data_IF_935844817211
#
_entry.id   IF_935844817211
#
_cell.length_a   1.000
_cell.length_b   1.000
_cell.length_c   1.000
_cell.angle_alpha   90.00
_cell.angle_beta   90.00
_cell.angle_gamma   90.00
#
_symmetry.space_group_name_H-M   'P 1'
#
loop_
_entity.id
_entity.type
_entity.pdbx_description
1 polymer ?
#
# COMPACT_ATOMS: atom_id res chain seq x y z
N UNK A 1 9.92 -15.83 -20.26
CA UNK A 1 9.44 -14.88 -20.81
C UNK A 1 7.87 -14.57 -20.47
N UNK A 2 7.71 -14.84 -19.49
CA UNK A 2 5.87 -14.32 -19.03
C UNK A 2 6.03 -13.36 -17.93
N UNK A 3 7.49 -12.89 -17.39
CA UNK A 3 7.00 -11.53 -16.51
C UNK A 3 6.98 -10.59 -17.05
N UNK A 4 7.63 -10.01 -18.52
CA UNK A 4 7.44 -8.56 -18.75
C UNK A 4 6.02 -8.57 -19.76
N UNK A 5 4.85 -9.39 -19.88
CA UNK A 5 3.82 -8.90 -20.43
C UNK A 5 2.93 -8.97 -19.33
N UNK A 6 2.69 -9.11 -18.07
CA UNK A 6 2.31 -8.61 -16.60
C UNK A 6 2.79 -7.33 -16.43
N UNK A 7 3.82 -7.01 -16.70
CA UNK A 7 4.20 -5.35 -16.14
C UNK A 7 3.80 -4.80 -17.33
N UNK A 8 3.79 -4.59 -18.24
CA UNK A 8 3.12 -3.75 -19.46
C UNK A 8 1.58 -3.58 -19.00
N UNK A 9 0.91 -4.36 -18.41
CA UNK A 9 -0.62 -4.64 -18.32
C UNK A 9 -1.17 -3.11 -17.14
N UNK A 10 -0.12 -3.40 -16.12
CA UNK A 10 -0.41 -2.42 -15.00
C UNK A 10 -0.15 -1.38 -15.36
N UNK A 11 0.67 -0.68 -16.44
CA UNK A 11 1.39 0.16 -16.88
C UNK A 11 0.35 1.47 -17.70
N UNK A 12 -0.79 0.39 -18.27
CA UNK A 12 -1.23 0.84 -19.25
C UNK A 12 -2.29 1.83 -18.84
N UNK A 13 -2.65 2.01 -18.04
CA UNK A 13 -3.29 3.44 -17.26
C UNK A 13 -3.49 4.80 -17.37
N UNK A 14 -1.98 4.36 -16.76
CA UNK A 14 -0.54 5.51 -16.84
C UNK A 14 -0.23 5.84 -18.24
N UNK A 15 -0.01 4.85 -19.29
CA UNK A 15 0.63 5.30 -20.28
C UNK A 15 -0.15 6.18 -21.30
N UNK A 16 -1.32 5.57 -20.87
CA UNK A 16 -2.95 6.17 -22.14
C UNK A 16 -2.52 7.56 -21.62
N UNK A 17 -2.81 8.36 -20.40
CA UNK A 17 -2.77 10.06 -19.62
C UNK A 17 -1.10 10.36 -20.73
N UNK A 18 -0.33 9.44 -20.36
CA UNK A 18 0.77 10.33 -20.46
C UNK A 18 1.05 10.55 -22.16
N UNK A 19 0.53 9.59 -23.11
CA UNK A 19 0.03 10.14 -24.29
C UNK A 19 -0.40 10.87 -24.52
N UNK A 20 -1.77 11.42 -24.15
CA UNK A 20 -2.75 12.25 -24.40
C UNK A 20 -2.10 13.55 -23.89
N UNK A 21 -1.03 13.74 -23.11
CA UNK A 21 -0.40 14.80 -23.09
C UNK A 21 0.61 15.21 -23.74
N UNK A 22 1.23 14.01 -24.05
CA UNK A 22 1.91 14.63 -24.96
C UNK A 22 1.65 14.84 -26.42
N UNK A 23 0.45 14.07 -26.76
CA UNK A 23 -0.09 14.30 -28.05
C UNK A 23 -0.73 15.98 -27.92
N UNK A 24 -1.26 16.41 -26.78
CA UNK A 24 -1.55 17.92 -26.70
C UNK A 24 -0.68 18.80 -26.63
N UNK A 25 0.64 18.70 -26.41
CA UNK A 25 1.69 19.59 -26.20
C UNK A 25 2.24 19.54 -27.70
N UNK A 26 2.41 18.19 -28.26
CA UNK A 26 3.14 18.42 -29.68
C UNK A 26 2.50 18.91 -30.73
N UNK A 27 0.88 18.79 -30.41
CA UNK A 27 -0.53 19.61 -30.76
C UNK A 27 -0.17 21.29 -30.75
N UNK A 28 0.15 21.33 -29.58
CA UNK A 28 0.01 22.90 -29.23
C UNK A 28 1.20 23.47 -29.78
N UNK A 29 2.17 22.97 -29.91
CA UNK A 29 3.94 23.35 -30.24
C UNK A 29 3.30 23.90 -31.85
N UNK A 30 3.09 22.47 -32.31
CA UNK A 30 2.55 22.95 -33.82
C UNK A 30 1.92 24.46 -33.89
N UNK A 31 0.98 24.59 -33.59
CA UNK A 31 -0.33 25.39 -33.50
C UNK A 31 0.26 26.81 -33.51
N UNK A 32 1.10 26.72 -32.34
CA UNK A 32 2.33 28.46 -31.73
C UNK A 32 2.93 28.68 -32.88
N UNK A 33 3.80 27.85 -33.28
CA UNK A 33 4.58 27.65 -34.28
C UNK A 33 4.03 28.60 -35.77
N UNK A 34 2.99 28.27 -36.49
CA UNK A 34 1.71 28.70 -37.29
C UNK A 34 1.83 29.65 -37.27
N UNK A 35 1.32 30.34 -35.83
CA UNK A 35 0.92 32.24 -35.47
C UNK A 35 2.00 32.74 -35.14
N UNK A 36 3.50 31.91 -35.11
CA UNK A 36 4.67 33.08 -35.08
C UNK A 36 5.44 33.23 -35.95
N UNK A 37 4.51 32.48 -37.03
CA UNK A 37 5.46 32.63 -38.34
C UNK A 37 6.55 32.68 -39.00
N UNK A 38 7.66 31.36 -37.74
CA UNK A 38 8.28 31.33 -38.16
C UNK A 38 8.69 29.99 -39.61
N UNK A 39 9.65 30.63 -40.56
CA UNK A 39 9.69 30.19 -41.96
C UNK A 39 10.87 29.18 -42.11
N UNK A 40 10.96 28.16 -41.27
CA UNK A 40 12.20 27.56 -40.89
C UNK A 40 11.63 26.23 -41.59
N UNK A 41 13.12 25.25 -42.45
CA UNK A 41 12.45 23.66 -42.31
C UNK A 41 11.72 23.12 -42.03
N UNK A 42 10.81 22.48 -42.77
CA UNK A 42 9.90 21.81 -42.65
C UNK A 42 10.07 20.37 -41.52
N UNK A 43 11.26 19.96 -41.97
CA UNK A 43 11.90 19.00 -41.26
C UNK A 43 12.61 19.38 -39.79
N UNK A 44 12.74 20.42 -39.58
CA UNK A 44 13.44 20.58 -38.26
C UNK A 44 12.22 21.75 -37.39
N UNK A 45 11.29 21.44 -38.16
CA UNK A 45 9.80 21.39 -37.37
C UNK A 45 9.21 20.36 -36.74
N UNK A 46 8.88 19.29 -37.31
CA UNK A 46 8.74 18.03 -36.81
C UNK A 46 10.24 17.55 -36.16
N UNK A 47 11.12 17.60 -36.08
CA UNK A 47 12.15 17.16 -34.78
C UNK A 47 11.88 17.74 -33.84
N UNK A 48 11.81 19.24 -33.79
CA UNK A 48 11.64 19.97 -32.44
C UNK A 48 10.05 19.71 -31.85
N UNK A 49 9.24 19.41 -32.66
CA UNK A 49 7.89 19.25 -32.34
C UNK A 49 8.12 17.43 -31.50
N UNK A 50 9.02 17.14 -32.20
CA UNK A 50 9.19 15.52 -31.06
C UNK A 50 10.35 15.36 -30.21
N UNK A 51 11.20 16.09 -29.78
CA UNK A 51 12.33 16.43 -29.05
C UNK A 51 11.89 17.03 -27.82
N UNK A 52 11.39 18.28 -28.08
CA UNK A 52 10.64 19.00 -26.88
C UNK A 52 10.05 18.42 -26.00
N UNK A 53 9.53 17.94 -26.53
CA UNK A 53 7.91 17.28 -25.65
C UNK A 53 8.28 15.49 -24.62
N UNK A 54 9.44 15.29 -25.75
CA UNK A 54 10.21 14.06 -25.25
C UNK A 54 11.00 14.55 -24.03
N UNK A 55 12.20 15.65 -24.22
CA UNK A 55 13.15 16.17 -22.98
C UNK A 55 12.30 16.73 -21.97
N UNK A 56 10.80 17.43 -22.02
CA UNK A 56 10.15 17.50 -21.06
C UNK A 56 9.22 16.53 -20.00
N UNK A 57 9.25 15.56 -21.02
CA UNK A 57 8.88 14.11 -20.19
C UNK A 57 10.14 13.50 -19.75
N UNK A 58 10.98 13.37 -19.79
CA UNK A 58 11.96 13.32 -19.16
C UNK A 58 13.02 13.72 -17.86
N UNK A 59 12.72 15.17 -17.88
CA UNK A 59 12.72 16.23 -17.20
C UNK A 59 11.90 15.93 -16.09
N UNK A 60 10.35 16.19 -16.21
CA UNK A 60 9.28 16.31 -15.54
C UNK A 60 9.04 14.59 -14.72
N UNK A 61 9.74 13.63 -15.37
CA UNK A 61 9.63 12.09 -14.78
C UNK A 61 10.65 12.34 -13.27
N UNK A 62 11.87 13.07 -14.02
CA UNK A 62 12.75 12.74 -12.81
C UNK A 62 12.62 13.71 -11.77
N UNK A 63 12.04 15.15 -12.15
CA UNK A 63 11.26 15.58 -10.93
C UNK A 63 10.52 15.33 -9.78
N UNK A 64 9.40 14.69 -10.86
CA UNK A 64 8.00 13.58 -10.15
C UNK A 64 8.82 12.81 -9.06
N UNK A 65 10.20 11.91 -9.47
CA UNK A 65 10.51 10.82 -8.87
C UNK A 65 11.05 11.71 -7.46
N UNK A 66 11.61 12.42 -7.71
CA UNK A 66 12.56 13.64 -6.60
C UNK A 66 11.71 14.60 -5.65
N UNK A 67 10.70 14.83 -6.46
CA UNK A 67 9.52 15.57 -5.31
C UNK A 67 8.81 14.42 -4.69
N UNK A 68 8.15 13.10 -5.45
CA UNK A 68 7.57 12.18 -4.49
C UNK A 68 8.95 11.26 -3.64
N UNK A 69 9.92 11.44 -4.06
CA UNK A 69 10.72 10.72 -2.77
C UNK A 69 11.06 11.84 -1.98
N UNK A 70 11.11 13.25 -2.14
CA UNK A 70 11.18 14.57 -0.91
C UNK A 70 10.15 14.18 -0.04
N UNK A 71 8.53 14.34 -1.09
CA UNK A 71 7.30 14.44 -0.23
C UNK A 71 7.24 12.74 0.55
N UNK A 72 7.54 11.56 0.17
CA UNK A 72 7.45 10.27 0.98
C UNK A 72 8.70 10.14 1.56
N UNK A 73 10.25 10.94 1.41
CA UNK A 73 10.88 10.71 1.91
C UNK A 73 11.02 10.58 3.48
N UNK A 74 10.31 11.37 4.03
CA UNK A 74 9.88 11.02 5.48
C UNK A 74 9.01 9.83 5.73
N UNK A 75 9.20 8.65 4.68
CA UNK A 75 8.39 7.74 5.08
C UNK A 75 8.95 6.59 4.47
N UNK A 76 10.42 6.46 4.03
CA UNK A 76 10.83 5.46 2.85
C UNK A 76 11.33 4.36 4.00
N UNK A 77 12.00 4.65 4.93
CA UNK A 77 12.21 3.83 6.53
C UNK A 77 10.83 2.76 6.70
N UNK A 78 10.21 3.90 7.11
CA UNK A 78 8.42 3.32 7.92
C UNK A 78 7.92 2.81 6.64
N UNK A 79 8.17 3.12 5.52
CA UNK A 79 7.23 1.88 4.38
C UNK A 79 7.57 0.70 3.90
N UNK A 80 9.05 -0.05 4.16
CA UNK A 80 9.46 -1.01 3.90
C UNK A 80 9.01 -1.49 5.24
N UNK A 81 9.38 -1.29 6.48
CA UNK A 81 8.68 -1.73 7.33
C UNK A 81 7.47 -2.09 7.55
N UNK A 82 6.01 -1.26 7.12
CA UNK A 82 5.02 -1.36 7.23
C UNK A 82 4.67 -2.42 5.80
N UNK A 83 4.94 -2.18 4.65
CA UNK A 83 4.95 -3.29 3.88
C UNK A 83 5.78 -4.76 4.44
N UNK A 84 6.89 -4.99 4.86
CA UNK A 84 7.02 -6.16 6.06
C UNK A 84 5.86 -6.90 7.04
N UNK A 85 5.54 -5.82 7.95
CA UNK A 85 4.55 -6.08 8.79
C UNK A 85 3.39 -6.23 8.40
N UNK A 86 2.66 -5.97 6.72
CA UNK A 86 1.77 -6.45 6.15
C UNK A 86 1.66 -7.61 5.85
N UNK A 87 3.00 -7.92 5.12
CA UNK A 87 3.14 -9.55 4.63
C UNK A 87 2.89 -10.46 5.69
N UNK A 88 3.79 -10.24 7.32
CA UNK A 88 3.46 -11.16 8.20
C UNK A 88 2.38 -11.30 8.50
N UNK A 89 1.89 -10.27 8.79
CA UNK A 89 0.29 -9.79 9.18
C UNK A 89 -0.55 -11.00 7.97
N UNK A 90 -0.74 -10.96 6.64
CA UNK A 90 -1.42 -11.82 5.91
C UNK A 90 -0.74 -12.90 5.77
N UNK A 91 0.34 -13.62 6.18
CA UNK A 91 0.44 -14.93 6.44
C UNK A 91 0.09 -15.67 7.55
N UNK A 92 0.38 -14.80 8.77
CA UNK A 92 -0.46 -15.43 10.02
C UNK A 92 -2.17 -15.99 9.58
N UNK A 93 -2.83 -14.77 9.10
CA UNK A 93 -4.17 -15.05 8.85
C UNK A 93 -4.42 -15.87 7.74
N UNK A 94 -3.14 -16.59 6.53
CA UNK A 94 -3.35 -17.26 5.92
C UNK A 94 -3.11 -18.39 6.63
N UNK A 95 -2.61 -18.61 7.46
CA UNK A 95 -2.23 -20.16 8.48
C UNK A 95 -3.26 -19.86 9.24
N UNK A 96 -4.18 -19.09 9.84
CA UNK A 96 -5.05 -19.09 10.55
C UNK A 96 -6.52 -19.94 9.61
N UNK A 97 -6.87 -19.28 8.39
CA UNK A 97 -8.07 -19.97 7.46
C UNK A 97 -7.35 -21.31 7.45
N UNK A 98 -6.15 -21.88 7.00
CA UNK A 98 -5.76 -23.06 7.13
C UNK A 98 -6.03 -23.72 7.80
N UNK A 99 -5.95 -23.66 8.96
CA UNK A 99 -6.49 -24.26 10.59
C UNK A 99 -4.84 -24.52 11.06
N UNK A 100 -3.92 -23.77 10.57
CA UNK A 100 -2.50 -24.47 11.45
C UNK A 100 -2.29 -23.52 11.98
N UNK A 101 -3.18 -23.40 13.45
CA UNK A 101 -3.12 -22.33 14.75
C UNK A 101 -1.65 -22.26 15.25
N UNK A 102 -0.67 -23.44 15.46
CA UNK A 102 0.19 -23.60 16.18
C UNK A 102 1.43 -22.69 15.26
N UNK A 103 1.31 -22.92 14.43
CA UNK A 103 2.49 -21.57 12.77
C UNK A 103 1.92 -20.48 12.98
N UNK A 104 0.60 -20.21 13.42
CA UNK A 104 0.57 -19.02 13.25
C UNK A 104 0.83 -18.25 14.77
N UNK A 105 0.23 -19.05 15.90
CA UNK A 105 0.72 -18.42 17.04
C UNK A 105 2.15 -18.25 17.27
N UNK A 106 3.29 -19.03 16.73
CA UNK A 106 5.10 -19.23 16.68
C UNK A 106 5.00 -17.98 15.68
N UNK A 107 4.66 -17.45 14.53
CA UNK A 107 4.60 -16.02 13.91
C UNK A 107 4.49 -15.15 14.64
N UNK A 108 2.72 -14.89 15.14
CA UNK A 108 2.74 -13.69 15.81
C UNK A 108 3.51 -13.63 16.85
N UNK A 109 3.74 -14.40 17.89
CA UNK A 109 4.51 -14.34 19.29
C UNK A 109 5.79 -13.73 18.89
N UNK A 110 6.41 -13.86 17.71
CA UNK A 110 7.76 -14.07 17.12
C UNK A 110 7.92 -12.02 16.57
N UNK A 111 6.37 -11.65 16.06
CA UNK A 111 6.56 -10.35 15.67
C UNK A 111 6.01 -9.71 17.02
N UNK A 112 5.26 -9.90 18.02
CA UNK A 112 5.44 -9.42 19.34
C UNK A 112 6.60 -9.36 19.86
N UNK A 113 7.52 -10.13 19.65
CA UNK A 113 8.83 -9.90 20.50
C UNK A 113 9.52 -8.70 19.55
N UNK A 114 9.19 -8.50 18.57
CA UNK A 114 9.79 -7.01 17.70
C UNK A 114 8.96 -6.36 18.03
N UNK A 115 7.65 -5.94 18.29
CA UNK A 115 7.08 -5.32 18.37
C UNK A 115 5.85 -5.23 19.34
N UNK A 116 6.15 -5.15 20.82
CA UNK A 116 5.50 -5.59 21.81
C UNK A 116 3.58 -5.47 21.96
N UNK A 117 3.81 -3.49 21.05
CA UNK A 117 2.64 -2.94 21.80
C UNK A 117 1.98 -2.42 20.58
N UNK A 118 1.77 -3.85 19.39
CA UNK A 118 1.29 -3.49 18.07
C UNK A 118 -0.23 -4.17 17.89
N UNK A 119 -1.50 -2.92 17.56
CA UNK A 119 -2.40 -3.41 18.30
C UNK A 119 -2.81 -4.56 17.14
N UNK A 120 -2.67 -4.84 16.18
CA UNK A 120 -3.07 -5.81 15.22
C UNK A 120 -2.79 -6.82 15.04
N UNK A 121 -1.24 -7.15 15.78
CA UNK A 121 -0.82 -8.36 16.31
C UNK A 121 -1.62 -8.89 17.44
N UNK A 122 -1.59 -8.23 18.34
CA UNK A 122 -2.65 -8.82 19.65
C UNK A 122 -3.40 -8.79 19.43
N UNK A 123 -4.07 -8.40 18.16
CA UNK A 123 -5.72 -8.52 18.17
C UNK A 123 -5.74 -9.92 17.28
N UNK A 124 -4.69 -10.13 16.36
CA UNK A 124 -4.62 -11.89 15.75
C UNK A 124 -4.50 -12.81 16.68
N UNK A 125 -3.61 -12.01 18.08
CA UNK A 125 -3.37 -13.88 18.95
C UNK A 125 -4.35 -13.83 19.73
N UNK A 126 -4.83 -12.67 20.15
CA UNK A 126 -6.43 -12.83 20.69
C UNK A 126 -7.22 -13.60 20.20
N UNK A 127 -6.86 -13.88 18.88
CA UNK A 127 -8.11 -14.22 17.79
C UNK A 127 -7.54 -15.91 17.74
N UNK A 128 -6.33 -16.27 17.68
CA UNK A 128 -6.02 -17.25 17.46
C UNK A 128 -6.41 -18.38 18.87
N UNK A 129 -6.08 -17.61 20.41
CA UNK A 129 -6.44 -18.36 21.27
C UNK A 129 -7.94 -18.42 21.68
N UNK A 130 -8.85 -17.46 21.33
CA UNK A 130 -10.18 -17.87 20.71
C UNK A 130 -10.60 -19.04 20.20
N UNK A 131 -10.76 -18.90 19.15
CA UNK A 131 -10.85 -19.91 17.89
C UNK A 131 -10.04 -21.20 17.68
N UNK A 132 -8.36 -21.09 17.82
CA UNK A 132 -8.04 -22.41 17.71
C UNK A 132 -7.61 -23.10 19.13
N UNK A 133 -7.37 -22.24 20.34
CA UNK A 133 -6.60 -23.05 21.37
C UNK A 133 -8.06 -23.13 22.27
N UNK A 134 -9.17 -22.65 22.22
CA UNK A 134 -10.58 -22.70 22.84
C UNK A 134 -10.27 -21.96 23.96
N UNK A 135 -9.54 -21.07 24.24
CA UNK A 135 -9.05 -20.22 25.88
C UNK A 135 -9.45 -18.57 25.50
N UNK A 136 -11.03 -18.59 25.25
CA UNK A 136 -11.79 -17.08 25.79
C UNK A 136 -10.98 -16.41 26.74
N UNK A 137 -10.91 -17.08 27.71
CA UNK A 137 -9.99 -15.74 29.35
C UNK A 137 -8.99 -15.20 28.49
N UNK A 138 -7.83 -16.33 28.20
CA UNK A 138 -6.73 -15.45 28.11
C UNK A 138 -6.97 -14.84 26.24
N UNK A 139 -7.85 -14.49 25.43
CA UNK A 139 -8.64 -13.86 24.24
C UNK A 139 -8.42 -12.81 24.89
N UNK A 140 -9.56 -12.81 25.89
CA UNK A 140 -10.18 -11.50 26.48
C UNK A 140 -9.24 -10.41 27.17
N UNK A 141 -7.89 -11.07 27.62
CA UNK A 141 -6.97 -10.34 28.40
C UNK A 141 -6.13 -8.96 27.13
N UNK A 142 -5.84 -9.93 25.67
CA UNK A 142 -5.53 -9.31 24.41
C UNK A 142 -6.67 -8.35 24.05
N UNK A 143 -7.39 -9.22 23.77
CA UNK A 143 -8.63 -7.80 23.38
C UNK A 143 -8.83 -6.29 23.94
N UNK A 144 -8.67 -6.72 25.35
CA UNK A 144 -8.89 -5.33 26.35
C UNK A 144 -7.00 -4.68 26.67
N UNK A 145 -6.17 -5.20 26.17
CA UNK A 145 -4.79 -4.40 25.91
C UNK A 145 -5.20 -3.73 24.32
N UNK A 146 -5.57 -4.83 23.33
CA UNK A 146 -6.02 -3.77 21.91
C UNK A 146 -6.62 -2.42 22.56
N UNK A 147 -7.52 -2.43 22.97
CA UNK A 147 -8.50 -1.12 23.43
C UNK A 147 -7.81 -0.44 24.41
N UNK A 148 -7.19 -0.62 25.05
CA UNK A 148 -5.61 0.07 26.24
C UNK A 148 -5.31 0.70 25.16
N UNK A 149 -4.61 0.02 23.96
CA UNK A 149 -3.81 0.70 23.08
C UNK A 149 -4.43 1.77 21.91
N UNK A 150 -5.38 1.30 21.78
CA UNK A 150 -6.11 2.38 20.48
C UNK A 150 -7.11 3.12 20.98
N UNK A 151 -7.90 4.09 19.82
CA UNK A 151 -8.44 5.04 20.25
C UNK A 151 -9.72 4.67 19.73
N UNK A 152 -11.43 4.66 20.43
CA UNK A 152 -12.28 4.23 19.57
C UNK A 152 -12.57 4.18 18.36
N UNK A 153 -11.96 5.59 17.53
CA UNK A 153 -12.01 6.19 15.80
C UNK A 153 -11.66 4.67 15.43
N UNK A 154 -10.16 3.97 15.72
CA UNK A 154 -9.79 2.96 15.35
C UNK A 154 -10.87 1.61 14.71
N UNK A 155 -10.50 1.21 13.72
CA UNK A 155 -11.64 0.02 13.38
C UNK A 155 -11.05 -1.02 14.08
N UNK A 156 -9.44 -1.65 14.54
CA UNK A 156 -9.26 -2.52 15.41
C UNK A 156 -9.38 -2.46 16.68
N UNK A 157 -9.56 -1.69 17.58
CA UNK A 157 -10.71 -0.98 18.83
C UNK A 157 -12.26 -1.66 19.00
N UNK A 158 -12.68 -1.51 17.45
CA UNK A 158 -14.03 -2.14 17.69
C UNK A 158 -14.49 -3.06 17.29
N UNK A 159 -13.49 -4.14 16.80
CA UNK A 159 -13.53 -4.79 16.60
C UNK A 159 -12.85 -5.58 17.69
N UNK A 160 -11.66 -5.95 18.83
CA UNK A 160 -11.45 -6.11 19.89
C UNK A 160 -12.88 -5.52 21.38
N UNK A 161 -13.64 -4.77 20.94
CA UNK A 161 -14.76 -4.71 21.89
C UNK A 161 -16.06 -5.49 21.39
N UNK A 162 -16.07 -5.89 19.85
CA UNK A 162 -16.84 -7.11 19.24
C UNK A 162 -16.75 -8.65 19.97
N UNK A 163 -15.54 -8.78 19.72
CA UNK A 163 -15.07 -10.19 20.01
C UNK A 163 -15.19 -10.29 21.69
N UNK A 164 -14.28 -8.97 22.45
CA UNK A 164 -14.90 -9.16 23.85
C UNK A 164 -16.48 -9.52 24.26
N UNK A 165 -17.07 -8.47 23.80
CA UNK A 165 -18.38 -8.95 23.94
C UNK A 165 -18.89 -10.09 24.06
N UNK A 166 -18.68 -11.22 22.49
CA UNK A 166 -19.43 -12.04 22.17
C UNK A 166 -18.55 -13.20 22.89
N UNK A 167 -17.19 -13.23 23.70
CA UNK A 167 -16.52 -13.76 24.74
C UNK A 167 -17.33 -13.74 26.04
N UNK A 168 -18.25 -12.32 26.62
CA UNK A 168 -18.70 -12.99 27.69
C UNK A 168 -20.59 -13.06 27.60
N UNK A 169 -20.68 -12.95 26.26
CA UNK A 169 -21.78 -13.46 26.44
C UNK A 169 -22.52 -15.03 26.16
N UNK A 170 -21.04 -15.55 25.41
CA UNK A 170 -21.18 -17.23 25.88
C UNK A 170 -21.05 -18.04 27.13
N UNK A 171 -20.11 -16.98 27.86
CA UNK A 171 -19.40 -17.19 29.30
C UNK A 171 -20.64 -16.72 30.24
N UNK A 172 -21.73 -15.96 29.89
CA UNK A 172 -22.97 -15.97 30.97
C UNK A 172 -23.87 -17.23 30.78
N UNK A 173 -23.55 -18.18 30.60
CA UNK A 173 -24.26 -19.29 30.79
C UNK A 173 -23.89 -20.48 31.31
#
# INVERSE_FOLDING_TARGET
>A
MGVTLEILKFKGIRMSRFFQYFLCIALGSNILWYFLGFSWPYYWNMLASLLIPFGVCLATSKSTDEVASCICGLGREDTSQQDWLAGEMNRIRLLKRQGNFDKAFTLVNALLDKSPNLPEALYLKGHLLWEGFKNPWAAASYFRRVMDLTEDTQPVHRWASSCLSGIYSRVSF
#
